data_IF_665483108335
#
_entry.id   IF_665483108335
#
_cell.length_a   1.000
_cell.length_b   1.000
_cell.length_c   1.000
_cell.angle_alpha   90.00
_cell.angle_beta   90.00
_cell.angle_gamma   90.00
#
_symmetry.space_group_name_H-M   'P 1'
#
loop_
_entity.id
_entity.type
_entity.pdbx_description
1 polymer ?
#
# COMPACT_ATOMS: atom_id res chain seq x y z
N UNK A 1 -23.82 12.80 11.15
CA UNK A 1 -24.35 11.24 10.10
C UNK A 1 -23.17 10.19 10.75
N UNK A 2 -24.46 9.21 11.35
CA UNK A 2 -23.58 8.09 12.10
C UNK A 2 -23.35 7.08 10.92
N UNK A 3 -22.26 6.67 10.38
CA UNK A 3 -22.02 5.79 9.64
C UNK A 3 -22.03 4.32 10.49
N UNK A 4 -23.11 3.20 10.13
CA UNK A 4 -22.56 2.16 11.34
C UNK A 4 -21.92 0.99 10.15
N UNK A 5 -21.15 1.45 9.86
CA UNK A 5 -20.29 0.49 8.60
C UNK A 5 -19.48 -0.72 9.43
N UNK A 6 -20.85 -1.75 9.77
CA UNK A 6 -19.90 -2.66 10.24
C UNK A 6 -20.70 -4.15 9.30
N UNK A 7 -22.04 -3.83 8.61
CA UNK A 7 -22.36 -4.92 7.37
C UNK A 7 -23.19 -4.39 7.00
N UNK A 8 -23.56 -3.22 6.41
CA UNK A 8 -24.72 -2.52 5.92
C UNK A 8 -24.31 -2.45 4.26
N UNK A 9 -24.69 -4.27 3.31
CA UNK A 9 -24.47 -3.96 2.11
C UNK A 9 -24.76 -2.49 1.78
N UNK A 10 -25.74 -1.89 2.12
CA UNK A 10 -25.85 -0.60 1.22
C UNK A 10 -24.44 0.33 0.91
N UNK A 11 -24.21 0.50 1.75
CA UNK A 11 -22.74 1.60 1.96
C UNK A 11 -22.13 1.10 1.36
N UNK A 12 -21.84 -0.11 1.54
CA UNK A 12 -20.80 -0.66 0.24
C UNK A 12 -21.28 -0.56 -0.99
N UNK A 13 -22.07 -0.52 -1.43
CA UNK A 13 -22.99 -0.75 -2.87
C UNK A 13 -22.47 0.68 -3.13
N UNK A 14 -22.94 2.38 -2.89
CA UNK A 14 -23.10 3.16 -2.56
C UNK A 14 -21.46 3.54 -2.92
N UNK A 15 -20.07 3.09 -2.11
CA UNK A 15 -19.02 3.73 -2.52
C UNK A 15 -18.71 2.83 -3.65
N UNK A 16 -19.28 1.54 -3.79
CA UNK A 16 -18.67 1.26 -5.00
C UNK A 16 -19.53 1.59 -5.99
N UNK A 17 -20.23 1.85 -6.21
CA UNK A 17 -21.27 3.19 -7.31
C UNK A 17 -20.46 3.82 -7.90
N UNK A 18 -20.23 4.87 -6.59
CA UNK A 18 -19.19 5.96 -6.87
C UNK A 18 -17.78 5.85 -7.38
N UNK A 19 -17.55 5.15 -6.73
CA UNK A 19 -16.00 4.60 -7.61
C UNK A 19 -16.23 4.09 -9.28
N UNK A 20 -17.25 3.77 -9.81
CA UNK A 20 -17.31 3.35 -10.64
C UNK A 20 -17.76 4.60 -11.70
N UNK A 21 -18.25 5.56 -11.29
CA UNK A 21 -18.91 7.23 -11.46
C UNK A 21 -18.15 7.78 -11.83
N UNK A 22 -16.82 7.97 -11.06
CA UNK A 22 -15.16 8.68 -10.49
C UNK A 22 -14.64 7.84 -11.79
N UNK A 23 -14.83 6.41 -12.25
CA UNK A 23 -13.96 5.77 -13.60
C UNK A 23 -12.74 5.31 -12.65
N UNK A 24 -12.51 5.02 -11.37
CA UNK A 24 -11.45 4.38 -10.36
C UNK A 24 -11.49 3.20 -10.41
N UNK A 25 -12.91 2.50 -10.60
CA UNK A 25 -13.36 1.21 -11.00
C UNK A 25 -14.08 1.15 -11.96
N UNK A 26 -13.87 0.36 -12.81
CA UNK A 26 -14.15 -0.17 -14.00
C UNK A 26 -15.21 -0.36 -14.10
N UNK A 27 -16.78 -0.98 -14.68
CA UNK A 27 -18.22 -1.37 -14.42
C UNK A 27 -17.94 -3.06 -14.44
N UNK A 28 -17.19 -3.23 -15.70
CA UNK A 28 -16.90 -4.48 -15.80
C UNK A 28 -15.22 -5.31 -15.08
N UNK A 29 -15.46 -6.27 -14.41
CA UNK A 29 -14.36 -6.78 -13.73
C UNK A 29 -14.17 -7.83 -14.85
N UNK A 30 -13.21 -8.27 -14.98
CA UNK A 30 -12.36 -9.71 -15.82
C UNK A 30 -11.67 -9.61 -15.09
N UNK A 31 -11.39 -11.32 -14.79
CA UNK A 31 -10.37 -12.20 -14.34
C UNK A 31 -9.26 -12.52 -15.41
N UNK A 32 -8.19 -11.71 -15.07
CA UNK A 32 -6.87 -12.16 -16.22
C UNK A 32 -6.12 -13.12 -15.07
N UNK A 33 -5.56 -14.16 -15.84
CA UNK A 33 -4.26 -14.68 -15.57
C UNK A 33 -3.15 -14.35 -15.27
N UNK A 34 -2.45 -13.80 -14.39
CA UNK A 34 -1.54 -13.32 -14.15
C UNK A 34 -0.05 -14.52 -14.62
N UNK A 35 0.29 -14.23 -15.73
CA UNK A 35 1.34 -15.10 -16.06
C UNK A 35 2.99 -14.26 -16.76
N UNK A 36 3.89 -14.78 -16.40
CA UNK A 36 5.28 -14.05 -16.97
C UNK A 36 4.91 -14.50 -18.14
N UNK A 37 6.03 -13.16 -19.30
CA UNK A 37 6.26 -13.44 -19.86
C UNK A 37 7.02 -14.60 -20.27
N UNK A 38 7.42 -15.26 -21.68
CA UNK A 38 8.48 -16.15 -21.51
C UNK A 38 9.89 -15.51 -22.45
N UNK A 39 9.85 -14.08 -22.19
CA UNK A 39 10.70 -13.70 -22.47
C UNK A 39 11.83 -13.11 -21.29
N UNK A 40 10.47 -13.01 -20.10
CA UNK A 40 11.59 -12.31 -19.34
C UNK A 40 11.81 -13.71 -18.66
N UNK A 41 10.49 -14.80 -18.58
CA UNK A 41 11.54 -15.98 -17.74
C UNK A 41 12.74 -16.21 -18.64
N UNK A 42 13.15 -16.22 -19.54
CA UNK A 42 14.83 -16.48 -20.10
C UNK A 42 15.19 -15.58 -19.86
N UNK A 43 15.28 -14.86 -18.97
CA UNK A 43 16.22 -13.00 -18.85
C UNK A 43 17.31 -13.53 -17.94
N UNK A 44 18.22 -13.45 -17.51
CA UNK A 44 19.01 -13.18 -16.66
C UNK A 44 19.00 -12.92 -15.61
N UNK A 45 17.93 -11.89 -15.33
CA UNK A 45 18.01 -11.00 -13.90
C UNK A 45 16.89 -11.98 -13.36
N UNK A 46 16.35 -12.93 -14.18
CA UNK A 46 14.91 -13.90 -13.76
C UNK A 46 15.50 -15.19 -13.01
N UNK A 47 16.17 -15.47 -14.06
CA UNK A 47 17.28 -16.87 -13.56
C UNK A 47 18.13 -17.01 -12.63
N UNK A 48 19.16 -15.64 -12.62
CA UNK A 48 20.43 -15.23 -11.63
C UNK A 48 20.19 -14.05 -10.71
N UNK A 49 19.29 -13.48 -11.12
CA UNK A 49 19.02 -12.23 -10.29
C UNK A 49 18.82 -12.01 -9.15
N UNK A 50 19.28 -11.26 -8.24
CA UNK A 50 19.30 -11.35 -6.99
C UNK A 50 18.49 -10.31 -6.59
N UNK A 51 17.22 -10.83 -5.20
CA UNK A 51 16.70 -10.11 -4.87
C UNK A 51 17.08 -9.77 -3.25
N UNK A 52 16.91 -8.18 -2.93
CA UNK A 52 16.62 -7.99 -1.59
C UNK A 52 15.51 -8.00 -1.33
N UNK A 53 15.38 -8.68 -0.29
CA UNK A 53 14.07 -8.91 0.46
C UNK A 53 14.19 -7.54 1.59
N UNK A 54 13.69 -7.15 2.06
CA UNK A 54 14.13 -6.19 3.24
C UNK A 54 12.80 -7.52 4.05
N UNK A 55 13.69 -7.96 5.39
CA UNK A 55 13.31 -8.18 6.59
C UNK A 55 11.91 -7.45 7.19
N UNK A 56 10.84 -8.05 7.45
CA UNK A 56 9.99 -7.04 8.47
C UNK A 56 10.46 -7.00 9.48
N UNK A 57 11.34 -6.41 10.33
CA UNK A 57 11.22 -6.11 11.69
C UNK A 57 9.82 -6.29 12.38
N UNK A 58 9.78 -7.16 13.07
CA UNK A 58 8.69 -6.67 14.14
C UNK A 58 9.52 -4.86 15.16
N UNK A 59 9.64 -4.17 14.96
CA UNK A 59 9.07 -3.12 15.33
C UNK A 59 8.53 -3.09 17.06
N UNK A 60 8.95 -4.58 18.04
CA UNK A 60 8.94 -4.02 19.64
C UNK A 60 8.72 -2.48 19.87
N UNK A 61 7.25 -2.10 20.11
CA UNK A 61 7.19 -1.15 20.47
C UNK A 61 8.25 -0.34 21.24
N UNK A 62 9.45 0.60 21.23
CA UNK A 62 10.50 0.83 21.79
C UNK A 62 9.74 1.26 23.05
N UNK A 63 10.15 0.98 24.14
CA UNK A 63 9.36 1.21 25.46
C UNK A 63 10.15 2.35 25.95
N UNK A 64 11.24 3.03 24.74
CA UNK A 64 11.44 4.37 25.41
C UNK A 64 10.63 5.51 23.99
N UNK A 65 9.25 5.52 25.22
CA UNK A 65 8.59 6.43 24.78
C UNK A 65 9.44 7.99 24.27
N UNK A 66 9.76 8.01 23.15
CA UNK A 66 9.54 9.95 22.97
C UNK A 66 8.04 10.00 23.34
N UNK A 67 8.19 11.09 24.34
CA UNK A 67 7.42 11.54 24.75
C UNK A 67 6.23 12.47 23.62
N UNK A 68 5.26 12.27 23.92
CA UNK A 68 4.35 12.51 22.96
C UNK A 68 4.48 14.13 22.12
N UNK A 69 5.11 15.38 23.32
CA UNK A 69 6.20 16.27 23.09
C UNK A 69 6.92 16.24 21.88
N UNK A 70 7.62 14.94 21.65
CA UNK A 70 8.60 14.98 20.69
C UNK A 70 7.97 14.63 19.19
N UNK A 71 7.04 14.26 18.92
CA UNK A 71 6.34 13.44 18.08
C UNK A 71 5.55 14.62 17.27
N UNK A 72 5.10 15.82 18.10
CA UNK A 72 4.44 16.80 17.55
C UNK A 72 5.06 18.13 17.10
N UNK A 73 6.64 17.83 17.29
CA UNK A 73 7.36 19.08 17.05
C UNK A 73 7.66 19.02 15.86
N UNK A 74 7.48 20.20 14.93
CA UNK A 74 8.35 20.41 13.62
C UNK A 74 9.88 20.17 13.67
N UNK A 75 10.60 19.35 13.36
CA UNK A 75 12.14 20.11 13.05
C UNK A 75 12.11 19.89 11.62
N UNK A 76 12.88 21.32 11.46
CA UNK A 76 13.44 21.79 10.34
C UNK A 76 14.71 21.02 9.89
N UNK A 77 14.65 19.72 8.88
CA UNK A 77 15.93 19.44 8.35
C UNK A 77 16.98 19.97 7.37
N UNK A 78 18.02 20.68 7.47
CA UNK A 78 18.77 21.04 6.34
C UNK A 78 19.17 20.40 6.20
N UNK A 79 19.65 19.65 4.97
CA UNK A 79 20.76 18.42 4.19
C UNK A 79 21.89 19.41 3.61
N UNK A 80 22.93 19.45 4.54
CA UNK A 80 24.07 19.94 4.08
C UNK A 80 24.41 18.60 2.44
N UNK A 81 24.42 19.06 1.55
CA UNK A 81 25.21 18.49 0.76
C UNK A 81 26.27 19.01 0.53
N UNK A 82 27.54 18.08 0.53
CA UNK A 82 28.82 17.96 0.52
C UNK A 82 28.77 17.75 -1.21
#
# INVERSE_FOLDING_TARGET
>A
MYYHSNNDSRYISEITQALVETGIVEDKTIQVRLGLKKTFENSEIYKRGLIFLNEQEEIKPLEIALGAEVRKKIYLVVFIFG
#
